data_IF_694069167583
#
_entry.id   IF_694069167583
#
_cell.length_a   1.000
_cell.length_b   1.000
_cell.length_c   1.000
_cell.angle_alpha   90.00
_cell.angle_beta   90.00
_cell.angle_gamma   90.00
#
_symmetry.space_group_name_H-M   'P 1'
#
loop_
_entity.id
_entity.type
_entity.pdbx_description
1 polymer ?
#
# COMPACT_ATOMS: atom_id res chain seq x y z
N UNK A 1 65.38 10.60 9.33
CA UNK A 1 65.18 12.00 9.00
C UNK A 1 63.61 12.99 8.80
N UNK A 2 63.59 13.79 9.65
CA UNK A 2 62.25 14.10 9.92
C UNK A 2 61.33 15.12 8.22
N UNK A 3 60.34 14.70 8.11
CA UNK A 3 59.17 16.05 8.13
C UNK A 3 57.91 15.60 8.78
N UNK A 4 57.38 16.15 9.09
CA UNK A 4 56.16 16.62 9.71
C UNK A 4 55.48 17.55 9.03
N UNK A 5 54.52 17.25 8.18
CA UNK A 5 53.60 18.54 7.78
C UNK A 5 52.22 18.07 8.49
N UNK A 6 51.65 18.54 9.43
CA UNK A 6 50.14 19.22 10.07
C UNK A 6 49.69 20.45 9.09
N UNK A 7 48.75 19.76 8.10
CA UNK A 7 47.95 20.78 7.64
C UNK A 7 46.57 21.00 8.60
N UNK A 8 46.29 21.82 9.03
CA UNK A 8 44.87 22.71 9.74
C UNK A 8 44.24 23.01 9.16
N UNK A 9 43.09 22.15 9.16
CA UNK A 9 41.35 22.89 8.31
C UNK A 9 40.86 23.61 9.42
N UNK A 10 40.94 24.74 9.08
CA UNK A 10 39.71 25.37 10.14
C UNK A 10 38.62 24.95 9.33
N UNK A 11 37.59 24.85 9.67
CA UNK A 11 36.52 24.43 9.07
C UNK A 11 35.46 26.00 9.80
N UNK A 12 35.11 26.57 8.92
CA UNK A 12 34.25 27.58 8.44
C UNK A 12 33.03 26.86 8.39
N UNK A 13 32.24 27.12 9.69
CA UNK A 13 30.94 26.60 9.70
C UNK A 13 30.30 28.19 9.14
N UNK A 14 29.08 27.58 8.03
CA UNK A 14 28.12 28.69 7.45
C UNK A 14 26.98 27.98 7.95
N UNK A 15 26.45 28.59 9.12
CA UNK A 15 25.25 28.51 9.49
C UNK A 15 23.73 28.78 7.83
N UNK A 16 23.56 28.07 7.36
CA UNK A 16 22.42 28.25 6.54
C UNK A 16 21.26 28.68 6.89
N UNK A 17 20.74 29.67 7.72
CA UNK A 17 18.73 29.86 7.71
C UNK A 17 18.34 29.31 6.78
N UNK A 18 17.90 28.26 6.89
CA UNK A 18 16.77 27.65 5.76
C UNK A 18 15.36 28.44 6.19
N UNK A 19 15.28 29.61 5.48
CA UNK A 19 13.97 30.57 5.43
C UNK A 19 12.72 29.46 5.01
N UNK A 20 11.91 28.70 5.26
CA UNK A 20 10.52 27.94 4.93
C UNK A 20 10.03 28.97 4.79
N UNK A 21 9.58 29.26 3.36
CA UNK A 21 8.38 30.38 3.21
C UNK A 21 7.09 29.41 3.15
N UNK A 22 6.68 29.63 4.21
CA UNK A 22 5.20 29.19 4.33
C UNK A 22 4.19 29.74 3.07
N UNK A 23 3.93 28.97 2.44
CA UNK A 23 2.95 29.38 1.37
C UNK A 23 1.46 29.29 2.01
N UNK A 24 0.90 30.57 2.99
CA UNK A 24 -0.22 30.27 3.49
C UNK A 24 -1.29 30.66 1.91
N UNK A 25 -1.84 29.54 1.71
CA UNK A 25 -2.75 29.31 0.99
C UNK A 25 -4.34 29.72 1.32
N UNK A 26 -4.19 31.11 1.25
CA UNK A 26 -5.67 31.79 1.55
C UNK A 26 -6.93 31.56 0.59
N UNK A 27 -7.44 30.68 1.34
CA UNK A 27 -8.73 30.16 0.33
C UNK A 27 -9.28 31.51 0.46
N UNK A 28 -9.39 31.76 -1.01
CA UNK A 28 -10.08 33.08 -2.01
C UNK A 28 -11.66 32.58 -1.52
N UNK A 29 -12.36 33.25 -0.58
CA UNK A 29 -14.29 32.74 -0.22
C UNK A 29 -14.67 33.58 -2.07
N UNK A 30 -15.07 31.98 -2.74
CA UNK A 30 -16.01 32.48 -3.89
C UNK A 30 -16.75 33.43 -4.11
N UNK A 31 -16.29 34.51 -4.13
CA UNK A 31 -17.35 35.88 -4.62
C UNK A 31 -18.67 34.93 -5.42
N UNK A 32 -19.69 34.80 -4.56
CA UNK A 32 -20.83 33.93 -5.13
C UNK A 32 -22.11 35.34 -5.40
N UNK A 33 -22.43 35.44 -6.71
CA UNK A 33 -22.99 36.56 -7.09
C UNK A 33 -24.19 36.50 -6.59
N UNK A 34 -24.75 37.48 -5.72
CA UNK A 34 -25.97 37.76 -4.82
C UNK A 34 -26.86 38.62 -5.57
N UNK A 35 -28.40 38.18 -5.41
CA UNK A 35 -29.66 38.92 -6.00
C UNK A 35 -29.90 39.88 -4.80
N UNK A 36 -29.56 41.19 -5.83
CA UNK A 36 -30.09 42.49 -5.42
C UNK A 36 -31.39 43.20 -5.93
N UNK A 37 -32.65 43.02 -4.98
CA UNK A 37 -33.59 43.49 -5.25
C UNK A 37 -33.94 45.57 -4.93
N UNK A 38 -34.32 46.53 -5.95
CA UNK A 38 -34.62 47.78 -5.65
C UNK A 38 -36.13 48.10 -4.88
N UNK A 39 -36.16 49.14 -4.16
CA UNK A 39 -37.28 49.50 -3.82
C UNK A 39 -38.55 49.70 -5.10
N UNK A 40 -38.41 49.53 -6.09
CA UNK A 40 -39.16 49.65 -7.24
C UNK A 40 -39.48 48.37 -8.16
N UNK A 41 -38.94 47.12 -7.31
CA UNK A 41 -39.28 45.71 -7.49
C UNK A 41 -37.92 45.61 -8.73
N UNK A 42 -36.92 46.18 -9.18
CA UNK A 42 -36.12 45.63 -10.05
C UNK A 42 -35.13 44.89 -9.33
N UNK A 43 -34.34 43.56 -10.02
CA UNK A 43 -33.53 43.02 -9.45
C UNK A 43 -32.19 43.15 -10.22
N UNK A 44 -31.38 42.68 -9.82
CA UNK A 44 -30.14 43.07 -10.02
C UNK A 44 -29.15 41.55 -9.79
N UNK A 45 -28.15 41.11 -10.69
CA UNK A 45 -27.30 40.01 -10.05
C UNK A 45 -25.68 40.80 -10.22
N UNK A 46 -24.94 40.87 -8.94
CA UNK A 46 -23.80 41.51 -8.66
C UNK A 46 -23.18 40.77 -7.41
N UNK A 47 -21.88 41.51 -7.22
CA UNK A 47 -20.95 40.75 -6.25
C UNK A 47 -21.56 41.24 -4.86
N UNK A 48 -22.07 42.56 -4.32
CA UNK A 48 -22.75 42.97 -3.41
C UNK A 48 -24.14 43.85 -3.70
N UNK A 49 -25.09 43.68 -2.82
CA UNK A 49 -25.70 45.11 -3.11
C UNK A 49 -25.64 45.87 -2.84
N UNK A 50 -25.88 47.56 -3.23
CA UNK A 50 -25.61 48.51 -2.92
C UNK A 50 -26.79 49.29 -2.03
N UNK A 51 -26.05 50.19 -1.40
CA UNK A 51 -26.80 50.78 -0.34
C UNK A 51 -28.53 50.66 0.17
N UNK A 52 -29.02 50.86 -0.83
CA UNK A 52 -30.52 50.99 -1.15
C UNK A 52 -31.27 49.62 -1.39
N UNK A 53 -30.42 48.82 -1.74
CA UNK A 53 -30.90 47.69 -2.27
C UNK A 53 -30.99 46.55 -0.96
N UNK A 54 -31.86 45.49 -1.25
CA UNK A 54 -31.94 44.42 -0.17
C UNK A 54 -31.60 43.39 -0.88
N UNK A 55 -30.59 42.64 -0.26
CA UNK A 55 -30.38 41.10 -0.75
C UNK A 55 -31.85 40.05 -0.68
N UNK A 56 -31.76 39.50 -1.96
CA UNK A 56 -33.02 38.36 -1.54
C UNK A 56 -32.30 37.15 -1.75
N UNK A 57 -32.33 36.27 -0.56
CA UNK A 57 -31.73 34.74 -0.83
C UNK A 57 -33.03 33.95 -1.29
N UNK A 58 -32.24 32.43 -1.64
CA UNK A 58 -32.92 31.98 -2.84
C UNK A 58 -33.92 31.48 -1.75
N UNK A 59 -33.35 31.34 -0.21
CA UNK A 59 -34.20 30.27 0.59
C UNK A 59 -35.66 31.41 0.69
N UNK A 60 -35.94 32.54 0.46
CA UNK A 60 -36.86 33.53 0.40
C UNK A 60 -38.15 33.08 -0.39
N UNK A 61 -37.58 32.71 -1.23
CA UNK A 61 -38.56 32.30 -2.52
C UNK A 61 -39.09 30.34 -2.10
N UNK A 62 -38.63 29.68 -1.27
CA UNK A 62 -38.90 28.74 -1.35
C UNK A 62 -37.71 27.39 -1.60
N UNK A 63 -37.29 27.99 -2.70
CA UNK A 63 -36.37 27.44 -3.58
C UNK A 63 -35.08 26.48 -3.14
N UNK A 64 -34.76 26.49 -1.93
CA UNK A 64 -34.07 25.89 -0.91
C UNK A 64 -35.22 24.74 -0.36
N UNK A 65 -35.07 23.48 -0.82
CA UNK A 65 -35.89 21.71 -0.73
C UNK A 65 -34.86 21.93 0.79
N UNK A 66 -35.74 21.22 1.61
CA UNK A 66 -34.44 20.35 2.54
C UNK A 66 -33.80 19.76 1.79
N UNK A 67 -32.41 19.72 2.46
CA UNK A 67 -31.22 19.30 2.24
C UNK A 67 -31.50 17.27 1.68
N UNK A 68 -31.95 16.89 0.51
CA UNK A 68 -31.97 15.79 0.70
C UNK A 68 -31.29 14.65 1.49
N UNK A 69 -31.60 13.42 2.30
CA UNK A 69 -31.09 12.86 2.70
C UNK A 69 -29.85 11.95 2.23
N UNK A 70 -28.61 11.90 3.44
CA UNK A 70 -27.40 11.17 2.67
C UNK A 70 -28.07 9.91 2.33
N UNK A 71 -27.06 9.76 0.94
CA UNK A 71 -27.69 8.42 0.48
C UNK A 71 -27.04 7.26 1.41
N UNK A 72 -27.79 6.12 1.43
CA UNK A 72 -27.46 5.02 2.03
C UNK A 72 -25.68 4.74 1.88
N UNK A 73 -25.04 3.94 3.20
CA UNK A 73 -24.10 3.54 2.92
C UNK A 73 -24.14 2.52 1.86
N UNK A 74 -22.97 2.62 1.32
CA UNK A 74 -22.83 1.52 -0.27
C UNK A 74 -22.48 0.34 0.78
N UNK A 75 -23.11 -0.98 0.35
CA UNK A 75 -23.11 -2.09 0.63
C UNK A 75 -21.49 -2.65 1.33
N UNK A 76 -21.55 -3.07 2.36
CA UNK A 76 -19.90 -3.48 2.34
C UNK A 76 -19.70 -4.29 0.96
N UNK A 77 -17.89 -4.27 0.91
CA UNK A 77 -17.40 -4.96 -0.28
C UNK A 77 -17.74 -6.49 0.40
N UNK A 78 -17.96 -7.64 -0.48
CA UNK A 78 -17.46 -8.73 -0.29
C UNK A 78 -15.98 -9.02 0.53
N UNK A 79 -16.15 -10.26 1.36
CA UNK A 79 -15.17 -10.22 1.78
C UNK A 79 -14.21 -10.23 1.35
N UNK A 80 -13.08 -10.06 1.40
CA UNK A 80 -11.98 -10.80 0.32
C UNK A 80 -11.16 -12.16 0.21
N UNK A 81 -11.74 -12.73 -1.31
CA UNK A 81 -12.28 -14.07 -1.52
C UNK A 81 -10.29 -14.58 -1.85
N UNK A 82 -9.76 -14.63 -0.77
CA UNK A 82 -8.61 -15.44 -0.99
C UNK A 82 -8.84 -16.73 -0.86
N UNK A 83 -8.63 -17.63 -1.80
CA UNK A 83 -8.94 -19.03 -2.20
C UNK A 83 -8.06 -19.92 -1.35
N UNK A 84 -6.80 -19.34 -1.28
CA UNK A 84 -5.60 -19.96 -0.46
C UNK A 84 -4.86 -19.12 -0.01
N UNK A 85 -4.73 -19.56 1.31
CA UNK A 85 -3.48 -18.57 2.20
C UNK A 85 -2.81 -18.95 2.96
N UNK A 86 -1.36 -19.13 3.06
CA UNK A 86 -0.33 -19.80 4.07
C UNK A 86 0.56 -18.66 5.20
N UNK A 87 0.72 -18.53 6.20
CA UNK A 87 2.15 -17.68 6.52
C UNK A 87 3.11 -19.42 6.99
N UNK A 88 4.51 -19.43 6.10
CA UNK A 88 5.17 -20.20 6.59
C UNK A 88 6.26 -19.58 7.32
N UNK A 89 6.70 -20.25 8.18
CA UNK A 89 8.05 -20.23 9.07
C UNK A 89 9.40 -20.48 8.67
N UNK A 90 10.02 -19.64 9.14
CA UNK A 90 12.15 -20.11 7.97
C UNK A 90 12.02 -21.35 8.70
N UNK A 91 12.57 -22.19 7.71
CA UNK A 91 12.95 -23.80 7.93
C UNK A 91 13.90 -23.87 9.10
N UNK A 92 14.72 -22.95 9.58
CA UNK A 92 16.05 -22.96 9.96
C UNK A 92 15.33 -23.03 11.70
N UNK A 93 14.18 -21.96 11.88
CA UNK A 93 14.01 -21.81 13.11
C UNK A 93 12.68 -22.70 13.62
N UNK A 94 11.75 -22.50 12.90
CA UNK A 94 10.08 -23.00 13.45
C UNK A 94 9.51 -23.80 11.92
N UNK A 95 9.92 -24.28 11.63
CA UNK A 95 9.38 -24.34 10.54
C UNK A 95 8.11 -25.31 10.30
N UNK A 96 7.08 -24.94 9.44
CA UNK A 96 5.48 -24.78 9.21
C UNK A 96 4.96 -24.28 8.82
N UNK A 97 3.14 -24.22 8.83
CA UNK A 97 2.14 -23.21 8.44
C UNK A 97 1.79 -22.60 9.41
N UNK A 98 2.41 -21.42 10.00
CA UNK A 98 1.88 -20.46 11.04
C UNK A 98 -0.14 -20.31 11.23
N UNK A 99 -0.36 -19.70 9.67
CA UNK A 99 -1.66 -19.88 9.61
C UNK A 99 -1.99 -20.43 8.31
N UNK A 100 -2.86 -21.02 7.91
CA UNK A 100 -2.92 -21.53 6.65
C UNK A 100 -4.53 -21.58 6.54
N UNK A 101 -5.31 -21.65 5.27
CA UNK A 101 -6.66 -21.76 4.41
C UNK A 101 -6.30 -22.50 3.34
N UNK A 102 -6.84 -24.09 3.32
CA UNK A 102 -6.80 -24.53 1.78
C UNK A 102 -5.39 -25.17 1.65
N UNK A 103 -4.57 -24.80 2.35
CA UNK A 103 -3.24 -25.41 2.27
C UNK A 103 -3.04 -26.57 2.99
N UNK A 104 -2.84 -27.79 2.22
CA UNK A 104 -2.82 -29.30 3.77
C UNK A 104 -1.46 -29.64 3.82
N UNK A 105 -0.44 -29.41 3.27
CA UNK A 105 0.98 -29.34 4.06
C UNK A 105 1.72 -28.37 3.17
N UNK A 106 3.06 -28.51 3.85
CA UNK A 106 4.19 -27.45 3.44
C UNK A 106 5.43 -28.73 3.30
N UNK A 107 6.38 -28.87 2.84
CA UNK A 107 7.63 -29.53 2.87
C UNK A 107 8.70 -28.81 1.79
N UNK A 108 9.69 -28.92 2.63
CA UNK A 108 10.99 -28.25 1.91
C UNK A 108 12.35 -29.20 1.79
N UNK A 109 11.96 -29.58 -0.08
CA UNK A 109 13.39 -30.79 -0.20
C UNK A 109 14.48 -30.12 -0.61
N UNK A 110 14.41 -28.84 -0.67
CA UNK A 110 16.22 -28.19 -0.74
C UNK A 110 16.49 -27.07 -0.18
N UNK A 111 17.30 -26.27 0.15
CA UNK A 111 17.90 -25.02 0.76
C UNK A 111 17.06 -23.94 -0.21
N UNK A 112 16.32 -22.88 0.20
CA UNK A 112 15.64 -22.03 -0.28
C UNK A 112 13.89 -22.65 -0.97
N UNK A 113 13.99 -23.90 -0.64
CA UNK A 113 13.16 -24.78 -1.96
C UNK A 113 11.53 -25.08 -0.76
N UNK A 114 10.57 -24.36 -0.59
CA UNK A 114 9.31 -24.86 -0.26
C UNK A 114 8.12 -25.64 -0.93
N UNK A 115 7.48 -26.63 -0.98
CA UNK A 115 6.54 -26.54 -1.83
C UNK A 115 5.53 -27.26 -0.60
N UNK A 116 4.14 -25.93 -1.24
CA UNK A 116 3.06 -25.79 -0.68
C UNK A 116 1.94 -26.98 -1.44
N UNK A 117 1.03 -27.95 -0.39
CA UNK A 117 0.38 -28.91 -1.12
C UNK A 117 -0.79 -28.14 -0.90
N UNK A 118 -1.75 -27.67 -1.80
CA UNK A 118 -3.07 -27.28 -2.24
C UNK A 118 -4.30 -27.93 -1.57
N UNK A 119 -5.20 -27.57 -0.97
CA UNK A 119 -6.42 -28.73 -1.21
C UNK A 119 -7.07 -28.98 -2.63
N UNK A 120 -7.88 -29.69 -2.49
CA UNK A 120 -8.66 -30.01 -3.93
C UNK A 120 -9.75 -28.69 -4.33
N UNK A 121 -9.24 -28.91 -5.76
CA UNK A 121 -10.06 -27.67 -6.66
C UNK A 121 -9.15 -26.26 -6.72
N UNK A 122 -7.81 -26.49 -6.28
CA UNK A 122 -6.86 -25.53 -6.17
C UNK A 122 -5.90 -25.74 -6.94
N UNK A 123 -5.46 -25.07 -8.59
CA UNK A 123 -4.27 -25.88 -9.20
C UNK A 123 -3.80 -24.46 -9.55
N UNK A 124 -2.27 -24.69 -9.22
CA UNK A 124 -1.09 -23.60 -9.22
C UNK A 124 -1.11 -23.58 -11.07
N UNK A 125 -1.17 -24.64 -12.03
CA UNK A 125 -1.33 -24.11 -13.34
C UNK A 125 -2.47 -22.97 -13.79
N UNK A 126 -3.33 -22.69 -13.36
CA UNK A 126 -4.68 -22.31 -14.05
C UNK A 126 -4.53 -21.00 -12.51
N UNK A 127 -4.14 -21.11 -11.77
CA UNK A 127 -4.52 -20.11 -10.23
C UNK A 127 -3.31 -19.37 -9.81
N UNK A 128 -2.39 -18.57 -10.15
CA UNK A 128 -1.27 -18.11 -9.87
C UNK A 128 -1.44 -17.38 -8.28
N UNK A 129 0.01 -17.13 -7.46
CA UNK A 129 -0.27 -16.94 -5.97
C UNK A 129 0.70 -15.28 -6.27
N UNK A 130 0.41 -14.61 -4.80
CA UNK A 130 1.17 -13.69 -4.98
C UNK A 130 2.17 -13.81 -3.42
N UNK A 131 3.31 -14.21 -3.69
CA UNK A 131 4.36 -14.26 -2.24
C UNK A 131 5.06 -13.32 -1.75
N UNK A 132 5.01 -13.07 -0.56
CA UNK A 132 6.14 -12.13 -0.09
C UNK A 132 6.75 -12.42 0.86
N UNK A 133 7.80 -11.75 1.36
CA UNK A 133 8.75 -12.23 2.80
C UNK A 133 8.22 -11.81 4.02
N UNK A 134 7.92 -12.77 4.97
CA UNK A 134 7.49 -12.02 5.93
C UNK A 134 8.77 -11.60 7.19
N UNK A 135 9.00 -10.25 7.92
CA UNK A 135 10.17 -9.71 8.25
C UNK A 135 10.54 -10.61 9.74
N UNK A 136 8.79 -10.73 10.57
CA UNK A 136 9.01 -10.95 11.61
C UNK A 136 9.83 -12.56 12.30
N UNK A 137 9.41 -13.49 11.46
CA UNK A 137 10.12 -14.93 11.34
C UNK A 137 11.40 -15.02 10.20
N UNK A 138 11.86 -14.05 9.93
CA UNK A 138 12.73 -14.30 8.62
C UNK A 138 14.25 -13.71 9.38
N UNK A 139 15.55 -13.66 9.37
CA UNK A 139 16.58 -14.07 9.53
C UNK A 139 17.50 -13.14 8.39
N UNK A 140 18.05 -12.31 8.73
CA UNK A 140 19.28 -11.35 7.88
C UNK A 140 18.55 -10.26 7.10
N UNK A 141 18.98 -10.02 6.59
CA UNK A 141 18.67 -8.67 5.33
C UNK A 141 18.45 -8.74 4.02
N UNK A 142 18.02 -7.86 3.18
CA UNK A 142 17.45 -8.10 1.71
C UNK A 142 17.15 -9.29 1.15
N UNK A 143 15.77 -9.70 1.75
CA UNK A 143 15.03 -11.27 1.51
C UNK A 143 13.96 -11.23 0.81
N UNK A 144 13.89 -12.14 -0.14
CA UNK A 144 13.30 -12.59 -1.44
C UNK A 144 12.68 -13.53 -1.49
N UNK A 145 11.70 -13.69 -1.76
CA UNK A 145 10.65 -14.99 -2.03
C UNK A 145 9.69 -14.58 -3.00
N UNK A 146 9.95 -15.39 -4.18
CA UNK A 146 9.28 -15.77 -4.89
C UNK A 146 8.13 -16.99 -5.51
N UNK A 147 7.08 -16.46 -5.88
CA UNK A 147 6.38 -18.26 -6.70
C UNK A 147 7.32 -18.56 -8.09
N UNK A 148 7.70 -20.07 -8.15
CA UNK A 148 8.44 -20.40 -9.28
C UNK A 148 7.13 -21.24 -9.75
N UNK A 149 6.58 -20.77 -11.29
CA UNK A 149 5.64 -21.51 -11.36
C UNK A 149 6.02 -21.96 -12.36
N UNK A 150 7.07 -22.45 -12.76
CA UNK A 150 8.05 -23.78 -13.20
C UNK A 150 8.26 -25.00 -12.69
N UNK A 151 8.69 -24.60 -11.53
CA UNK A 151 8.89 -25.91 -9.93
C UNK A 151 7.35 -26.69 -10.11
N UNK A 152 5.81 -25.72 -9.81
CA UNK A 152 4.80 -26.26 -10.29
C UNK A 152 4.49 -27.17 -11.30
N UNK A 153 5.34 -27.68 -11.86
CA UNK A 153 4.85 -28.49 -13.00
C UNK A 153 6.09 -29.76 -13.29
N UNK A 154 5.75 -31.18 -13.95
CA UNK A 154 6.32 -31.81 -13.79
C UNK A 154 7.81 -32.23 -13.72
N UNK A 155 8.38 -32.50 -13.09
CA UNK A 155 10.16 -32.62 -13.11
C UNK A 155 11.09 -31.40 -12.33
N UNK A 156 10.13 -30.71 -11.48
CA UNK A 156 10.53 -29.69 -10.35
C UNK A 156 10.94 -30.76 -9.30
N UNK A 157 12.03 -30.05 -8.24
CA UNK A 157 11.93 -30.82 -6.51
C UNK A 157 10.25 -30.99 -5.73
N UNK A 158 9.29 -30.12 -6.29
CA UNK A 158 7.96 -30.72 -5.76
C UNK A 158 7.11 -31.61 -6.39
N UNK A 159 5.85 -32.11 -5.47
CA UNK A 159 5.29 -32.34 -6.29
C UNK A 159 4.28 -31.92 -7.31
N UNK A 160 3.66 -32.31 -8.57
CA UNK A 160 3.39 -31.86 -9.38
C UNK A 160 2.08 -31.31 -8.81
N UNK A 161 1.44 -30.52 -9.00
CA UNK A 161 0.43 -29.65 -8.29
C UNK A 161 0.30 -29.08 -7.22
N UNK A 162 1.79 -29.14 -6.36
CA UNK A 162 2.20 -27.71 -5.41
C UNK A 162 2.75 -26.58 -6.12
N UNK A 163 2.52 -25.51 -4.80
CA UNK A 163 2.83 -24.48 -5.58
C UNK A 163 4.46 -24.21 -4.97
N UNK A 164 5.32 -23.75 -5.77
CA UNK A 164 6.83 -23.99 -5.31
C UNK A 164 6.71 -22.29 -4.93
N UNK A 165 7.62 -22.22 -3.75
CA UNK A 165 8.03 -21.32 -3.03
C UNK A 165 9.66 -21.02 -3.24
N UNK A 166 10.70 -20.03 -4.04
CA UNK A 166 11.71 -20.12 -3.33
C UNK A 166 12.36 -18.76 -2.54
N UNK A 167 12.64 -19.13 -1.46
CA UNK A 167 13.64 -18.05 -0.67
C UNK A 167 15.06 -17.91 -0.83
N UNK A 168 15.32 -16.37 -0.62
CA UNK A 168 16.92 -16.01 -1.07
C UNK A 168 16.76 -14.97 -0.18
N UNK A 169 18.40 -14.89 -0.10
CA UNK A 169 19.17 -13.42 1.01
C UNK A 169 19.56 -13.05 -0.21
N UNK A 170 19.74 -11.20 -0.48
CA UNK A 170 20.85 -10.90 -1.49
C UNK A 170 21.91 -9.99 -1.04
N UNK A 171 22.70 -10.89 -0.45
CA UNK A 171 24.42 -10.27 -0.06
C UNK A 171 25.05 -9.56 -1.29
N UNK A 172 24.90 -8.51 -0.74
CA UNK A 172 25.85 -7.82 -1.83
C UNK A 172 24.86 -7.40 -3.16
N UNK A 173 23.83 -7.78 -2.97
CA UNK A 173 22.90 -7.88 -4.48
C UNK A 173 22.60 -8.78 -5.18
N UNK A 174 22.98 -10.16 -4.82
CA UNK A 174 22.88 -11.54 -5.59
C UNK A 174 22.62 -12.36 -4.62
N UNK A 175 21.30 -12.70 -5.16
CA UNK A 175 20.16 -13.59 -4.52
C UNK A 175 20.88 -15.72 -4.41
N UNK A 176 20.79 -15.30 -3.52
CA UNK A 176 21.68 -16.94 -2.79
C UNK A 176 20.25 -17.56 -1.99
N UNK A 177 20.04 -18.89 -2.31
CA UNK A 177 19.12 -20.03 -1.43
C UNK A 177 19.33 -19.58 0.04
N UNK A 178 17.96 -19.43 0.56
CA UNK A 178 18.23 -19.03 1.90
C UNK A 178 17.44 -20.20 2.54
N UNK A 179 16.91 -20.37 3.58
CA UNK A 179 16.47 -21.18 4.77
C UNK A 179 15.88 -20.23 5.92
N UNK A 180 15.94 -18.85 5.56
CA UNK A 180 16.31 -18.41 7.38
C UNK A 180 15.43 -16.99 6.45
N UNK A 181 14.56 -17.33 5.81
CA UNK A 181 13.22 -16.54 4.80
C UNK A 181 12.16 -17.28 5.16
N UNK A 182 10.91 -16.19 6.00
CA UNK A 182 9.64 -16.67 6.20
C UNK A 182 8.85 -15.92 4.91
N UNK A 183 7.89 -16.43 5.06
CA UNK A 183 6.84 -15.73 3.86
C UNK A 183 5.39 -15.92 4.13
N UNK A 184 4.70 -15.16 3.50
CA UNK A 184 3.10 -15.38 3.30
C UNK A 184 3.17 -15.65 1.42
N UNK A 185 1.74 -16.48 1.76
CA UNK A 185 1.77 -17.03 0.38
C UNK A 185 0.16 -16.64 -0.10
N UNK A 186 -0.28 -16.10 -1.07
CA UNK A 186 -1.84 -15.45 -0.99
C UNK A 186 -2.42 -15.92 -2.68
N UNK A 187 -3.19 -16.93 -2.40
CA UNK A 187 -3.90 -18.12 -4.04
C UNK A 187 -5.06 -16.78 -3.92
N UNK A 188 -5.56 -15.68 -4.87
CA UNK A 188 -6.27 -15.22 -5.15
C UNK A 188 -8.14 -15.52 -5.36
#
# INVERSE_FOLDING_TARGET
MASKLSKRWRGVARTGILAVVGLALVAQPALGEVICKKRRGAMFIRAACRRRELQIRLADFGALGPEGNSGAAGAAGAPGTARAYAQVNSYRFHFGMALAKNFTAVSHPDTGVYCLTPAAGIDPTLMPCVVSPEWADSHGSDLLAEWDSTGSFAGGPCSTGDYVVRTFQLPGGTPTPSDEVAFIVIVP
#
